data_IF_310917652656
#
_entry.id   IF_310917652656
#
_cell.length_a   1.000
_cell.length_b   1.000
_cell.length_c   1.000
_cell.angle_alpha   90.00
_cell.angle_beta   90.00
_cell.angle_gamma   90.00
#
_symmetry.space_group_name_H-M   'P 1'
#
loop_
_entity.id
_entity.type
_entity.pdbx_description
1 polymer ?
#
# COMPACT_ATOMS: atom_id res chain seq x y z
N UNK A 1 -7.33 -4.09 21.57
CA UNK A 1 -7.24 -3.13 22.15
C UNK A 1 -6.09 -2.32 21.87
N UNK A 2 -6.55 -0.52 21.93
CA UNK A 2 -5.40 0.03 21.29
C UNK A 2 -5.90 1.62 21.98
N UNK A 3 -4.85 2.72 21.57
CA UNK A 3 -5.15 3.87 22.41
C UNK A 3 -6.36 4.68 21.40
N UNK A 4 -6.19 3.76 20.51
CA UNK A 4 -7.08 4.20 19.11
C UNK A 4 -8.18 3.50 18.92
N UNK A 5 -8.07 2.25 20.04
CA UNK A 5 -9.35 1.53 19.62
C UNK A 5 -9.66 1.25 21.45
N UNK A 6 -10.86 1.63 21.85
CA UNK A 6 -10.86 1.51 23.08
C UNK A 6 -11.67 0.66 23.68
N UNK A 7 -12.80 -0.21 23.44
CA UNK A 7 -13.45 -0.93 23.04
C UNK A 7 -13.20 -1.96 21.95
N UNK A 8 -13.30 -3.13 22.81
CA UNK A 8 -13.16 -4.57 21.94
C UNK A 8 -13.78 -4.38 20.31
N UNK A 9 -13.29 -4.73 19.44
CA UNK A 9 -14.30 -4.48 17.85
C UNK A 9 -13.73 -5.68 17.21
N UNK A 10 -14.48 -6.22 16.02
CA UNK A 10 -14.33 -6.56 14.97
C UNK A 10 -13.00 -6.15 14.07
N UNK A 11 -12.45 -6.38 13.68
CA UNK A 11 -11.64 -5.58 12.37
C UNK A 11 -11.67 -7.12 11.21
N UNK A 12 -12.53 -6.82 10.16
CA UNK A 12 -12.99 -7.69 9.30
C UNK A 12 -11.79 -6.87 7.68
N UNK A 13 -10.56 -7.81 7.04
CA UNK A 13 -10.62 -7.76 6.14
C UNK A 13 -11.02 -8.02 5.18
N UNK A 14 -11.30 -7.54 3.93
CA UNK A 14 -11.78 -8.37 2.14
C UNK A 14 -11.17 -8.98 1.60
N UNK A 15 -10.91 -10.08 1.09
CA UNK A 15 -9.78 -10.53 0.34
C UNK A 15 -10.58 -11.05 -0.39
N UNK A 16 -10.03 -11.02 -1.74
CA UNK A 16 -10.69 -11.79 -3.12
C UNK A 16 -9.13 -12.61 -3.83
N UNK A 17 -9.39 -13.51 -3.95
CA UNK A 17 -7.71 -14.27 -4.85
C UNK A 17 -8.29 -14.51 -6.21
N UNK A 18 -7.61 -14.28 -7.00
CA UNK A 18 -7.63 -14.76 -8.42
C UNK A 18 -6.17 -15.92 -8.20
N UNK A 19 -6.31 -17.21 -9.17
CA UNK A 19 -5.15 -18.08 -8.52
C UNK A 19 -4.54 -18.58 -9.60
N UNK A 20 -3.43 -18.44 -9.68
CA UNK A 20 -2.40 -18.48 -10.83
C UNK A 20 -2.76 -20.22 -11.17
N UNK A 21 -2.31 -19.64 -12.43
CA UNK A 21 -2.57 -21.20 -13.64
C UNK A 21 -0.86 -22.46 -13.17
N UNK A 22 -0.07 -21.52 -12.83
CA UNK A 22 1.68 -22.08 -13.01
C UNK A 22 1.99 -22.26 -11.42
N UNK A 23 2.19 -21.38 -10.81
CA UNK A 23 2.21 -20.60 -9.79
C UNK A 23 1.37 -20.07 -8.50
N UNK A 24 0.60 -21.14 -8.12
CA UNK A 24 -0.69 -20.73 -7.51
C UNK A 24 -0.83 -20.35 -5.97
N UNK A 25 0.94 -20.89 -5.58
CA UNK A 25 1.27 -19.99 -4.10
C UNK A 25 2.17 -18.89 -3.96
N UNK A 26 2.38 -18.56 -5.55
CA UNK A 26 3.02 -17.49 -5.23
C UNK A 26 2.43 -16.07 -5.51
N UNK A 27 2.11 -15.10 -4.38
CA UNK A 27 1.28 -14.04 -4.98
C UNK A 27 1.94 -12.14 -4.85
N UNK A 28 1.04 -11.67 -5.81
CA UNK A 28 1.22 -10.65 -5.91
C UNK A 28 0.02 -9.88 -5.13
N UNK A 29 -0.18 -8.93 -4.45
CA UNK A 29 -0.79 -8.23 -3.26
C UNK A 29 -1.23 -6.46 -4.18
N UNK A 30 -2.38 -6.83 -4.26
CA UNK A 30 -2.96 -5.79 -4.68
C UNK A 30 -3.89 -5.15 -3.41
N UNK A 31 -3.34 -4.23 -2.85
CA UNK A 31 -4.10 -3.53 -1.53
C UNK A 31 -4.51 -2.05 -1.25
N UNK A 32 -5.91 -1.96 -0.85
CA UNK A 32 -6.10 -0.17 -0.68
C UNK A 32 -6.62 -0.73 1.22
N UNK A 33 -6.70 0.36 1.74
CA UNK A 33 -8.04 0.97 3.20
C UNK A 33 -8.96 0.99 3.10
N UNK A 34 -10.01 0.21 3.65
CA UNK A 34 -11.17 0.42 3.69
C UNK A 34 -12.24 1.32 4.76
N UNK A 35 -11.40 1.45 5.79
CA UNK A 35 -11.55 2.38 7.00
C UNK A 35 -11.34 3.90 6.73
N UNK A 36 -11.84 4.93 7.18
CA UNK A 36 -11.44 6.31 7.45
C UNK A 36 -11.63 7.21 8.70
N UNK A 37 -11.29 8.41 8.98
CA UNK A 37 -11.42 8.36 10.28
C UNK A 37 -11.31 10.45 9.72
N UNK A 38 -11.68 11.09 10.48
CA UNK A 38 -11.70 12.44 11.19
C UNK A 38 -10.23 12.69 11.93
N UNK A 39 -10.39 13.94 12.55
CA UNK A 39 -8.77 14.39 13.22
C UNK A 39 -8.28 13.35 14.15
N UNK A 40 -9.60 13.49 14.94
CA UNK A 40 -9.73 12.69 16.08
C UNK A 40 -10.32 11.24 15.80
N UNK A 41 -9.42 10.16 16.29
CA UNK A 41 -9.56 9.01 15.79
C UNK A 41 -10.26 8.12 16.76
N UNK A 42 -10.86 8.84 17.91
CA UNK A 42 -11.41 8.29 18.59
C UNK A 42 -12.93 8.76 18.31
N UNK A 43 -13.35 9.63 17.60
CA UNK A 43 -14.30 10.67 17.21
C UNK A 43 -15.32 9.05 16.50
N UNK A 44 -16.03 8.62 16.64
CA UNK A 44 -16.95 7.70 16.15
C UNK A 44 -18.60 8.13 16.05
N UNK A 45 -18.78 9.52 15.93
CA UNK A 45 -19.68 10.12 15.41
C UNK A 45 -19.99 11.46 14.47
N UNK A 46 -18.58 11.78 13.99
CA UNK A 46 -18.88 13.08 12.95
C UNK A 46 -18.89 12.09 11.41
N UNK A 47 -18.98 12.73 10.36
CA UNK A 47 -19.13 12.38 9.00
C UNK A 47 -17.62 12.35 8.62
N UNK A 48 -17.30 10.81 8.36
CA UNK A 48 -15.50 11.06 7.59
C UNK A 48 -15.69 10.25 6.30
N UNK A 49 -16.11 11.33 5.14
CA UNK A 49 -16.25 10.40 3.89
C UNK A 49 -15.45 9.39 3.51
N UNK A 50 -14.17 9.92 3.63
CA UNK A 50 -12.99 9.07 2.92
C UNK A 50 -13.12 9.23 1.70
N UNK A 51 -13.11 9.83 1.09
CA UNK A 51 -13.46 9.62 -0.43
C UNK A 51 -11.82 9.86 -1.31
N UNK A 52 -11.05 10.52 -0.50
CA UNK A 52 -9.46 10.13 -1.31
C UNK A 52 -8.65 9.39 -0.44
N UNK A 53 -9.03 9.20 1.13
CA UNK A 53 -8.52 8.57 2.43
C UNK A 53 -9.58 7.53 2.40
N UNK A 54 -9.58 6.72 2.21
CA UNK A 54 -8.62 5.78 1.11
C UNK A 54 -9.62 5.16 -0.13
N UNK A 55 -11.27 5.80 -0.08
CA UNK A 55 -11.86 4.65 -0.73
C UNK A 55 -11.43 5.17 -2.53
N UNK A 56 -10.81 6.29 -2.73
CA UNK A 56 -9.78 6.40 -4.06
C UNK A 56 -8.96 4.50 -4.51
N UNK A 57 -8.46 4.70 -3.30
CA UNK A 57 -7.23 3.84 -3.57
C UNK A 57 -8.14 2.02 -3.49
N UNK A 58 -9.27 1.50 -2.62
CA UNK A 58 -10.02 0.93 -3.31
C UNK A 58 -10.94 0.59 -4.65
N UNK A 59 -10.90 1.76 -4.52
CA UNK A 59 -11.53 2.26 -6.61
C UNK A 59 -10.61 1.89 -7.37
N UNK A 60 -9.42 1.87 -7.13
CA UNK A 60 -8.13 1.62 -8.14
C UNK A 60 -7.74 -0.19 -8.02
N UNK A 61 -8.34 -0.55 -6.91
CA UNK A 61 -8.24 -2.21 -6.40
C UNK A 61 -9.13 -2.91 -6.86
N UNK A 62 -10.32 -2.55 -7.30
CA UNK A 62 -11.38 -2.75 -7.45
C UNK A 62 -11.04 -3.05 -9.32
N UNK A 63 -11.15 -1.91 -9.77
CA UNK A 63 -10.82 -1.42 -11.10
C UNK A 63 -9.76 -2.74 -11.78
N UNK A 64 -8.64 -2.90 -11.07
CA UNK A 64 -7.91 -3.74 -11.17
C UNK A 64 -8.41 -5.12 -11.25
N UNK A 65 -9.20 -5.27 -10.47
CA UNK A 65 -10.08 -6.85 -9.91
C UNK A 65 -10.87 -7.14 -11.00
N UNK A 66 -11.76 -6.46 -11.47
CA UNK A 66 -12.54 -5.98 -12.41
C UNK A 66 -12.06 -6.41 -14.18
N UNK A 67 -10.70 -5.88 -14.13
CA UNK A 67 -10.30 -6.04 -15.45
C UNK A 67 -9.44 -7.39 -15.39
N UNK A 68 -8.34 -7.15 -14.57
CA UNK A 68 -7.63 -8.38 -14.46
C UNK A 68 -8.17 -9.75 -13.95
N UNK A 69 -8.97 -10.03 -13.47
CA UNK A 69 -10.10 -11.55 -13.59
C UNK A 69 -10.40 -12.18 -15.26
N UNK A 70 -10.44 -11.60 -15.84
CA UNK A 70 -10.09 -11.60 -17.84
C UNK A 70 -9.49 -12.60 -18.08
N UNK A 71 -8.16 -12.74 -17.23
CA UNK A 71 -7.12 -13.17 -17.81
C UNK A 71 -6.46 -14.22 -16.67
N UNK A 72 -5.55 -15.21 -17.76
CA UNK A 72 -4.87 -16.31 -16.65
C UNK A 72 -3.87 -15.61 -16.49
N UNK A 73 -3.19 -15.64 -15.38
CA UNK A 73 -1.42 -15.56 -14.72
C UNK A 73 -0.76 -16.74 -14.38
N UNK A 74 0.47 -16.56 -14.47
CA UNK A 74 0.82 -17.82 -13.86
C UNK A 74 0.94 -17.72 -12.44
N UNK A 75 1.38 -16.63 -12.08
CA UNK A 75 0.87 -16.21 -10.30
C UNK A 75 -0.31 -15.91 -9.55
N UNK A 76 -0.90 -16.01 -8.16
CA UNK A 76 -1.98 -15.55 -8.17
C UNK A 76 -2.15 -14.10 -7.72
N UNK A 77 -3.14 -13.76 -7.73
CA UNK A 77 -3.18 -11.91 -7.36
C UNK A 77 -4.20 -12.47 -6.71
N UNK A 78 -4.01 -11.69 -5.19
CA UNK A 78 -5.47 -11.06 -4.19
C UNK A 78 -5.16 -9.78 -4.30
N UNK A 79 -6.42 -9.18 -4.27
CA UNK A 79 -7.14 -8.07 -3.88
C UNK A 79 -7.88 -8.16 -2.57
N UNK A 80 -7.29 -6.91 -1.98
CA UNK A 80 -7.57 -6.66 -0.71
C UNK A 80 -7.88 -5.26 -0.53
N UNK A 81 -9.33 -5.12 0.49
CA UNK A 81 -9.53 -4.03 1.57
C UNK A 81 -9.05 -4.25 3.05
N UNK A 82 -8.32 -3.70 3.26
CA UNK A 82 -7.37 -3.69 4.82
C UNK A 82 -8.39 -3.06 5.59
N UNK A 83 -8.33 -3.40 6.68
CA UNK A 83 -9.42 -2.33 8.08
C UNK A 83 -8.63 -1.95 8.89
N UNK A 84 -9.25 -1.07 9.96
CA UNK A 84 -8.39 -0.07 11.23
C UNK A 84 -6.66 0.17 10.56
N UNK A 85 -6.59 0.87 9.30
CA UNK A 85 -5.39 1.33 9.12
C UNK A 85 -4.78 2.82 9.98
N UNK A 86 -6.37 3.27 9.72
CA UNK A 86 -6.20 4.38 10.38
C UNK A 86 -5.75 4.28 12.73
N UNK A 87 -6.38 2.87 13.09
CA UNK A 87 -5.98 3.15 14.34
C UNK A 87 -5.09 2.31 14.64
N UNK A 88 -4.00 1.79 13.60
CA UNK A 88 -2.97 1.50 13.40
C UNK A 88 -2.38 0.09 12.81
N UNK A 89 -2.95 -0.12 11.68
CA UNK A 89 -2.34 -0.83 10.58
C UNK A 89 -3.01 -2.08 10.93
N UNK A 90 -4.22 -2.65 11.83
CA UNK A 90 -4.67 -3.89 12.22
C UNK A 90 -4.81 -4.69 11.23
N UNK A 91 -5.82 -4.53 10.10
CA UNK A 91 -5.91 -5.58 8.99
C UNK A 91 -5.03 -5.96 8.53
N UNK A 92 -3.90 -4.81 7.70
CA UNK A 92 -2.69 -4.99 7.22
C UNK A 92 -1.61 -6.01 8.09
N UNK A 93 -1.27 -5.52 9.37
CA UNK A 93 -0.79 -6.85 10.29
C UNK A 93 -1.42 -8.18 10.04
N UNK A 94 -2.27 -8.00 10.59
CA UNK A 94 -2.89 -9.45 10.84
C UNK A 94 -2.82 -10.08 9.31
N UNK A 95 -3.02 -9.63 8.24
CA UNK A 95 -3.19 -10.31 6.63
C UNK A 95 -1.63 -10.94 6.85
N UNK A 96 -0.02 -9.81 7.28
CA UNK A 96 0.59 -9.93 7.09
C UNK A 96 1.08 -11.49 8.14
N UNK A 97 0.70 -11.41 9.20
CA UNK A 97 0.56 -12.68 10.18
C UNK A 97 0.13 -13.96 9.69
N UNK A 98 -1.22 -14.25 8.90
CA UNK A 98 -1.43 -14.88 8.29
C UNK A 98 -1.16 -15.59 7.29
N UNK A 99 -0.40 -14.52 6.45
CA UNK A 99 0.62 -14.94 5.21
C UNK A 99 1.76 -15.30 5.80
N UNK A 100 2.36 -15.64 6.62
CA UNK A 100 3.62 -15.77 7.06
C UNK A 100 3.15 -17.46 7.37
N UNK A 101 1.79 -17.56 8.76
CA UNK A 101 1.91 -18.77 9.35
C UNK A 101 1.03 -19.66 8.00
N UNK A 102 0.56 -19.47 7.00
CA UNK A 102 0.19 -20.67 5.78
C UNK A 102 1.54 -20.55 4.73
N UNK A 103 2.83 -20.08 4.67
CA UNK A 103 3.90 -19.68 4.21
C UNK A 103 3.61 -19.52 2.49
N UNK A 104 2.63 -17.90 2.69
CA UNK A 104 2.46 -17.55 1.48
C UNK A 104 4.08 -16.98 0.73
N UNK A 105 4.26 -17.45 -0.62
CA UNK A 105 5.51 -16.57 -1.26
C UNK A 105 4.96 -15.30 -1.37
N UNK A 106 5.28 -14.41 -1.23
CA UNK A 106 4.50 -12.74 -1.28
C UNK A 106 5.92 -12.30 -2.16
N UNK A 107 5.79 -12.02 -3.50
CA UNK A 107 6.57 -11.39 -4.17
C UNK A 107 6.61 -9.76 -4.80
N UNK A 108 5.37 -9.47 -4.48
CA UNK A 108 5.24 -7.69 -4.63
C UNK A 108 3.84 -7.47 -3.87
N UNK A 109 4.13 -6.02 -3.43
CA UNK A 109 2.43 -5.76 -2.37
C UNK A 109 2.86 -4.67 -3.05
N UNK A 110 1.22 -3.67 -4.10
CA UNK A 110 1.12 -2.95 -4.36
C UNK A 110 -0.33 -2.42 -3.46
N UNK A 111 0.33 -1.44 -2.64
CA UNK A 111 -0.74 -0.43 -2.18
C UNK A 111 -1.53 0.53 -2.63
N UNK A 112 -2.42 0.83 -2.67
CA UNK A 112 -2.95 2.20 -3.18
C UNK A 112 -3.27 2.92 -2.51
N UNK A 113 -3.09 3.95 -2.03
CA UNK A 113 -3.23 4.81 -0.78
C UNK A 113 -3.47 6.57 -1.41
N UNK A 114 -4.47 7.36 -1.18
CA UNK A 114 -4.76 8.59 -1.49
C UNK A 114 -4.34 9.04 -3.16
N UNK A 115 -5.06 7.86 -3.82
CA UNK A 115 -4.23 8.12 -5.36
C UNK A 115 -5.68 8.98 -6.01
N UNK A 116 -6.42 9.43 -5.34
CA UNK A 116 -7.47 10.53 -6.30
C UNK A 116 -7.45 11.71 -6.11
N UNK A 117 -6.63 12.43 -5.17
CA UNK A 117 -6.63 13.84 -5.64
C UNK A 117 -5.52 14.24 -6.01
N UNK A 118 -5.68 15.72 -6.87
CA UNK A 118 -5.11 16.20 -8.02
C UNK A 118 -4.64 17.33 -7.64
N UNK A 119 -5.49 17.94 -7.03
CA UNK A 119 -5.22 19.62 -6.52
C UNK A 119 -4.45 19.97 -5.11
N UNK A 120 -3.42 20.07 -5.15
CA UNK A 120 -2.63 20.38 -3.90
C UNK A 120 -2.94 21.66 -3.21
N UNK A 121 -2.77 21.82 -1.67
CA UNK A 121 -3.09 23.10 -0.84
C UNK A 121 -3.01 24.38 -1.05
N UNK A 122 -1.75 24.50 -2.03
CA UNK A 122 -1.71 25.64 -2.96
C UNK A 122 -2.41 25.97 -3.91
N UNK A 123 -3.39 25.11 -4.22
CA UNK A 123 -3.96 25.31 -5.18
C UNK A 123 -3.52 24.83 -6.46
N UNK A 124 -2.71 23.96 -6.64
CA UNK A 124 -1.77 23.44 -8.07
C UNK A 124 -2.47 22.55 -8.29
N UNK A 125 -3.02 22.26 -9.78
CA UNK A 125 -4.01 21.08 -10.03
C UNK A 125 -3.22 19.93 -10.73
N UNK A 126 -2.34 19.03 -10.32
CA UNK A 126 -1.70 18.00 -11.10
C UNK A 126 -2.01 16.90 -11.32
N UNK A 127 -2.69 16.12 -12.49
CA UNK A 127 -3.50 14.77 -12.86
C UNK A 127 -2.22 14.11 -13.82
N UNK A 128 -0.97 14.30 -13.42
CA UNK A 128 0.58 13.90 -14.46
C UNK A 128 0.64 12.95 -13.65
N UNK A 129 0.86 13.29 -12.76
CA UNK A 129 2.21 12.94 -11.66
C UNK A 129 1.26 11.63 -10.82
N UNK A 130 1.95 10.69 -9.98
CA UNK A 130 1.57 10.17 -9.06
C UNK A 130 2.63 9.32 -8.20
N UNK A 131 3.41 9.27 -6.89
CA UNK A 131 3.96 9.06 -6.11
C UNK A 131 4.43 7.58 -5.81
N UNK A 132 5.66 6.99 -6.34
CA UNK A 132 5.45 5.85 -5.29
C UNK A 132 6.69 5.60 -4.80
N UNK A 133 5.91 5.32 -3.05
CA UNK A 133 7.06 5.00 -2.30
C UNK A 133 7.39 3.70 -1.90
N UNK A 134 8.59 3.76 -1.87
CA UNK A 134 9.45 2.26 -1.85
C UNK A 134 10.65 2.08 -0.04
N UNK A 135 10.46 0.82 0.19
CA UNK A 135 11.29 0.45 1.81
C UNK A 135 12.79 0.62 0.93
N UNK A 136 13.45 1.51 2.05
CA UNK A 136 14.57 1.48 1.90
C UNK A 136 15.55 0.31 2.14
N UNK A 137 15.23 -0.36 3.29
CA UNK A 137 15.27 -1.57 4.17
C UNK A 137 14.32 -2.31 4.53
N UNK A 138 15.08 -3.37 4.88
CA UNK A 138 13.63 -4.55 5.30
C UNK A 138 13.56 -4.20 6.51
N UNK A 139 12.51 -4.22 7.13
CA UNK A 139 11.52 -3.99 8.83
C UNK A 139 12.35 -4.81 9.85
N UNK A 140 12.77 -5.92 9.47
CA UNK A 140 13.68 -7.48 10.06
C UNK A 140 15.24 -6.66 10.15
N UNK A 141 15.65 -6.11 9.82
CA UNK A 141 17.09 -5.75 9.85
C UNK A 141 17.44 -4.52 10.79
N UNK A 142 18.25 -5.25 12.10
CA UNK A 142 18.46 -4.39 13.29
C UNK A 142 18.98 -2.83 12.90
N UNK A 143 19.20 -1.84 13.50
CA UNK A 143 19.77 -0.73 13.11
C UNK A 143 21.40 -0.40 12.80
N UNK A 144 21.88 -1.66 12.85
CA UNK A 144 23.48 -1.48 12.55
C UNK A 144 23.66 -2.13 11.41
N UNK A 145 22.78 -2.87 10.38
CA UNK A 145 22.62 -3.87 9.72
C UNK A 145 21.99 -2.35 8.54
N UNK A 146 21.06 -1.68 9.09
CA UNK A 146 20.11 -0.83 8.41
C UNK A 146 21.40 0.55 7.91
N UNK A 147 22.23 0.69 8.97
CA UNK A 147 23.47 1.83 8.86
C UNK A 147 24.21 1.25 8.35
N UNK A 148 24.91 0.15 7.64
CA UNK A 148 25.93 -0.64 7.20
C UNK A 148 25.50 -0.74 5.58
N UNK A 149 24.37 -1.18 5.53
CA UNK A 149 23.40 -1.06 4.55
C UNK A 149 23.39 0.57 3.54
N UNK A 150 23.02 1.27 3.91
CA UNK A 150 22.99 2.62 4.01
C UNK A 150 24.23 2.82 3.65
N UNK A 151 25.37 2.58 4.28
CA UNK A 151 26.79 3.41 4.05
C UNK A 151 27.34 2.34 3.04
N UNK A 152 26.72 1.29 2.80
CA UNK A 152 27.24 1.23 1.67
C UNK A 152 26.75 1.00 0.43
N UNK A 153 25.60 1.29 0.36
CA UNK A 153 24.56 1.84 -1.12
C UNK A 153 23.53 0.88 -0.92
N UNK A 154 23.87 -0.11 -0.51
CA UNK A 154 22.81 -1.63 -0.40
C UNK A 154 21.36 -1.16 -0.33
N UNK A 155 20.87 0.06 0.18
CA UNK A 155 19.70 0.65 0.08
C UNK A 155 18.99 0.64 -1.20
N UNK A 156 19.52 0.89 -2.42
CA UNK A 156 19.25 1.11 -3.66
C UNK A 156 18.58 -0.34 -4.42
N UNK A 157 19.41 -1.22 -3.87
CA UNK A 157 19.06 -2.73 -4.34
C UNK A 157 18.30 -3.78 -3.72
N UNK A 158 17.18 -2.89 -2.51
CA UNK A 158 16.43 -3.66 -1.87
C UNK A 158 15.18 -4.03 -2.56
N UNK A 159 14.75 -5.30 -2.99
CA UNK A 159 13.65 -5.69 -3.13
C UNK A 159 12.57 -4.53 -3.71
N UNK A 160 12.30 -3.72 -2.88
CA UNK A 160 10.83 -3.16 -2.78
C UNK A 160 11.08 -1.88 -3.67
N UNK A 161 12.63 -1.31 -3.81
CA UNK A 161 13.03 -0.51 -4.54
C UNK A 161 13.39 -0.49 -5.79
N UNK A 162 13.42 -1.94 -6.20
CA UNK A 162 13.60 -2.89 -7.47
C UNK A 162 12.09 -2.48 -8.28
N UNK A 163 10.93 -3.21 -6.98
CA UNK A 163 9.87 -3.10 -7.46
C UNK A 163 9.00 -1.33 -7.84
N UNK A 164 9.42 -0.61 -7.38
CA UNK A 164 8.85 0.61 -7.52
C UNK A 164 10.04 1.31 -8.60
N UNK A 165 11.10 1.07 -8.95
CA UNK A 165 11.80 1.37 -10.80
C UNK A 165 11.44 0.38 -11.64
N UNK A 166 10.69 -0.46 -11.41
CA UNK A 166 9.72 -1.66 -12.06
C UNK A 166 8.54 -0.66 -12.91
N UNK A 167 8.01 -0.43 -11.42
CA UNK A 167 6.54 0.46 -11.41
C UNK A 167 6.82 1.70 -12.62
N UNK A 168 7.72 2.36 -12.02
CA UNK A 168 8.23 3.95 -12.66
C UNK A 168 8.45 2.94 -14.48
N UNK A 169 9.11 2.41 -14.89
CA UNK A 169 9.55 1.98 -16.05
C UNK A 169 8.22 1.59 -17.07
N UNK A 170 7.34 0.90 -16.35
CA UNK A 170 6.20 0.50 -16.45
C UNK A 170 5.35 1.78 -17.16
N UNK A 171 5.47 2.07 -16.14
CA UNK A 171 4.61 3.64 -16.25
C UNK A 171 4.99 4.53 -17.73
N UNK A 172 6.31 4.98 -17.57
CA UNK A 172 6.74 5.49 -18.52
C UNK A 172 6.59 5.01 -20.32
N UNK A 173 6.51 3.71 -20.41
CA UNK A 173 6.43 2.38 -21.33
C UNK A 173 4.92 2.52 -22.09
N UNK A 174 3.90 2.65 -21.01
CA UNK A 174 2.79 2.18 -21.20
C UNK A 174 1.50 3.25 -20.93
N UNK A 175 1.71 4.53 -20.55
CA UNK A 175 0.97 5.33 -20.06
C UNK A 175 1.65 6.61 -19.92
N UNK A 176 2.47 7.34 -21.04
CA UNK A 176 3.60 8.40 -21.28
C UNK A 176 2.88 9.58 -20.93
N UNK A 177 1.44 9.80 -20.72
CA UNK A 177 1.54 11.12 -20.01
C UNK A 177 1.36 11.37 -18.26
N UNK A 178 1.25 9.41 -17.74
CA UNK A 178 1.12 9.62 -16.51
C UNK A 178 3.17 9.66 -15.95
N UNK A 179 3.85 10.62 -15.22
CA UNK A 179 4.99 10.41 -14.19
C UNK A 179 4.96 9.40 -13.07
N UNK A 180 5.80 8.80 -12.69
CA UNK A 180 6.03 8.22 -11.61
C UNK A 180 6.94 8.61 -10.71
N UNK A 181 6.98 9.88 -9.53
CA UNK A 181 7.44 10.40 -8.69
C UNK A 181 8.52 9.23 -7.95
N UNK A 182 9.33 8.68 -7.72
CA UNK A 182 9.80 8.13 -6.92
C UNK A 182 9.96 8.92 -5.47
N UNK A 183 9.61 8.00 -4.61
CA UNK A 183 9.76 8.82 -3.10
C UNK A 183 10.75 7.62 -2.36
N UNK A 184 12.20 8.49 -2.10
CA UNK A 184 12.81 7.39 -2.05
C UNK A 184 13.25 7.04 0.04
N UNK A 185 12.43 7.75 0.57
CA UNK A 185 13.11 8.42 1.75
C UNK A 185 11.32 8.60 2.58
N UNK A 186 10.46 7.80 3.03
CA UNK A 186 9.33 7.71 4.09
C UNK A 186 10.04 8.09 6.07
N UNK A 187 10.91 7.81 5.94
CA UNK A 187 11.48 8.00 7.57
C UNK A 187 11.90 10.09 8.08
N UNK A 188 11.11 10.75 6.85
CA UNK A 188 10.91 12.20 7.18
C UNK A 188 9.71 12.84 6.70
N UNK A 189 8.87 11.67 6.35
CA UNK A 189 7.23 12.00 6.43
C UNK A 189 6.46 11.55 7.35
N UNK A 190 6.91 10.84 8.29
CA UNK A 190 6.28 9.95 9.53
C UNK A 190 6.40 11.09 10.85
N UNK A 191 6.89 12.19 10.50
CA UNK A 191 7.15 13.24 11.99
C UNK A 191 6.51 14.43 12.04
N UNK A 192 5.62 14.85 10.54
CA UNK A 192 5.42 16.26 10.95
C UNK A 192 4.15 16.82 9.84
N UNK A 193 3.13 15.80 10.04
CA UNK A 193 2.12 16.13 8.50
C UNK A 193 1.15 15.64 9.22
N UNK A 194 0.54 16.50 9.77
CA UNK A 194 -1.15 17.14 10.41
C UNK A 194 -1.87 17.83 8.72
N UNK A 195 -2.38 17.70 7.60
CA UNK A 195 -2.71 18.20 7.15
C UNK A 195 -4.19 17.43 6.54
#
# INVERSE_FOLDING_TARGET
EGSRVPEDTWVVNVVAIQRGKTHPNRYIIMSGDIDSRVSDPLNSTSDSPGANDNASGMAGVLEAARLLTRYDFAHSIIYTGLSGEEQGLYGGRHMAKVANEAGWEIIGVLNNDMIGNIQGVDGVIDNSTFRVFSEPTPVTETEDQRRRRRFTGGEVDGPSRQLARYVHRITERYIPNLDAIMIYRLDRFGRGGHH
#
